data_IF_804770706471
#
_entry.id   IF_804770706471
#
_cell.length_a   1.000
_cell.length_b   1.000
_cell.length_c   1.000
_cell.angle_alpha   90.00
_cell.angle_beta   90.00
_cell.angle_gamma   90.00
#
_symmetry.space_group_name_H-M   'P 1'
#
loop_
_entity.id
_entity.type
_entity.pdbx_description
1 polymer ?
#
# COMPACT_ATOMS: atom_id res chain seq x y z
N UNK A 1 25.50 -9.10 -26.92
CA UNK A 1 24.39 -8.94 -25.78
C UNK A 1 24.89 -8.73 -24.38
N UNK A 2 25.37 -7.62 -24.09
CA UNK A 2 25.79 -7.23 -22.67
C UNK A 2 24.75 -6.84 -22.41
N UNK A 3 24.55 -8.19 -21.23
CA UNK A 3 23.38 -7.33 -20.11
C UNK A 3 24.00 -6.85 -18.96
N UNK A 4 24.11 -5.53 -19.01
CA UNK A 4 24.68 -4.67 -17.67
C UNK A 4 23.83 -5.55 -16.72
N UNK A 5 24.82 -5.95 -15.55
CA UNK A 5 24.33 -6.09 -14.21
C UNK A 5 23.60 -4.67 -13.75
N UNK A 6 22.57 -4.85 -12.85
CA UNK A 6 21.30 -3.76 -12.08
C UNK A 6 22.47 -2.80 -11.20
N UNK A 7 22.35 -2.55 -11.27
CA UNK A 7 22.61 -1.28 -10.41
C UNK A 7 22.26 -1.56 -8.68
N UNK A 8 22.99 -0.81 -8.05
CA UNK A 8 22.80 -0.86 -6.53
C UNK A 8 21.20 -0.84 -6.22
N UNK A 9 20.47 0.77 -6.47
CA UNK A 9 19.44 0.82 -6.14
C UNK A 9 18.03 -0.41 -7.00
N UNK A 10 18.57 -0.34 -8.19
CA UNK A 10 18.00 -2.09 -8.83
C UNK A 10 17.76 -3.45 -7.85
N UNK A 11 18.79 -3.43 -7.58
CA UNK A 11 19.28 -4.85 -6.66
C UNK A 11 18.38 -4.78 -5.21
N UNK A 12 18.85 -3.25 -4.56
CA UNK A 12 17.82 -3.22 -3.36
C UNK A 12 16.19 -3.51 -3.41
N UNK A 13 15.77 -2.66 -4.67
CA UNK A 13 14.07 -2.73 -5.13
C UNK A 13 14.09 -4.35 -5.16
N UNK A 14 14.34 -4.88 -5.97
CA UNK A 14 14.59 -6.49 -6.03
C UNK A 14 14.28 -7.46 -4.88
N UNK A 15 15.67 -6.68 -4.02
CA UNK A 15 15.34 -7.63 -2.81
C UNK A 15 14.11 -6.91 -2.20
N UNK A 16 13.96 -6.22 -1.87
CA UNK A 16 12.39 -5.36 -0.73
C UNK A 16 11.30 -6.10 -1.29
N UNK A 17 11.11 -6.30 -3.10
CA UNK A 17 10.25 -6.89 -3.20
C UNK A 17 9.67 -8.40 -3.12
N UNK A 18 11.08 -8.76 -3.03
CA UNK A 18 10.88 -10.40 -2.70
C UNK A 18 10.45 -10.58 -1.36
N UNK A 19 11.24 -9.96 -0.48
CA UNK A 19 11.00 -10.16 0.96
C UNK A 19 9.42 -9.44 1.14
N UNK A 20 8.40 -8.45 0.96
CA UNK A 20 8.09 -7.92 1.39
C UNK A 20 6.49 -8.63 0.70
N UNK A 21 5.78 -8.44 1.68
CA UNK A 21 4.06 -9.06 1.18
C UNK A 21 3.18 -7.77 0.90
N UNK A 22 2.15 -7.35 0.07
CA UNK A 22 1.21 -6.58 -0.06
C UNK A 22 0.35 -7.20 -0.18
N UNK A 23 -0.82 -6.72 0.92
CA UNK A 23 -2.02 -6.97 1.76
C UNK A 23 -2.89 -6.17 1.01
N UNK A 24 -3.65 -6.70 0.10
CA UNK A 24 -5.12 -6.21 -0.57
C UNK A 24 -6.23 -6.56 0.47
N UNK A 25 -7.12 -5.11 0.69
CA UNK A 25 -8.29 -5.63 1.53
C UNK A 25 -9.41 -4.91 0.66
N UNK A 26 -10.54 -5.73 0.27
CA UNK A 26 -11.42 -5.09 -0.49
C UNK A 26 -12.94 -6.45 -0.25
N UNK A 27 -13.41 -5.86 0.03
CA UNK A 27 -15.10 -6.65 -0.09
C UNK A 27 -15.30 -7.53 -0.99
N UNK A 28 -15.16 -6.58 -2.53
CA UNK A 28 -15.21 -7.61 -3.78
C UNK A 28 -14.08 -8.67 -4.12
N UNK A 29 -14.46 -9.88 -4.54
CA UNK A 29 -13.73 -10.63 -4.36
C UNK A 29 -13.06 -10.56 -6.04
N UNK A 30 -13.96 -9.87 -6.94
CA UNK A 30 -13.71 -9.53 -8.27
C UNK A 30 -12.46 -9.08 -8.15
N UNK A 31 -12.29 -7.66 -7.98
CA UNK A 31 -11.72 -6.42 -7.80
C UNK A 31 -10.28 -7.81 -6.88
N UNK A 32 -10.42 -7.86 -5.86
CA UNK A 32 -9.01 -8.05 -4.52
C UNK A 32 -8.53 -9.36 -5.79
N UNK A 33 -9.06 -10.10 -6.06
CA UNK A 33 -8.49 -11.00 -6.38
C UNK A 33 -7.61 -10.73 -8.31
N UNK A 34 -8.43 -9.92 -8.93
CA UNK A 34 -7.48 -9.51 -10.10
C UNK A 34 -6.45 -8.78 -9.59
N UNK A 35 -6.15 -7.47 -8.70
CA UNK A 35 -5.16 -7.31 -7.94
C UNK A 35 -4.23 -7.99 -7.50
N UNK A 36 -4.65 -9.02 -6.77
CA UNK A 36 -3.71 -10.34 -6.36
C UNK A 36 -2.84 -10.74 -7.65
N UNK A 37 -3.77 -11.34 -8.76
CA UNK A 37 -3.20 -11.91 -9.94
C UNK A 37 -2.41 -10.75 -10.52
N UNK A 38 -2.25 -9.66 -10.95
CA UNK A 38 -1.42 -8.44 -11.84
C UNK A 38 -0.29 -8.60 -10.41
N UNK A 39 -0.61 -8.60 -9.25
CA UNK A 39 0.93 -8.09 -8.47
C UNK A 39 1.56 -9.47 -7.89
N UNK A 40 1.12 -10.40 -8.49
CA UNK A 40 1.97 -12.18 -8.44
C UNK A 40 2.59 -11.85 -10.07
N UNK A 41 1.98 -12.17 -10.96
CA UNK A 41 2.70 -11.72 -12.95
C UNK A 41 3.79 -10.93 -12.30
N UNK A 42 3.81 -9.70 -11.54
CA UNK A 42 4.27 -8.44 -11.65
C UNK A 42 5.92 -8.60 -10.78
N UNK A 43 5.77 -9.99 -9.68
CA UNK A 43 6.44 -10.29 -8.99
C UNK A 43 6.69 -10.58 -7.62
N UNK A 44 5.62 -9.44 -7.20
CA UNK A 44 5.21 -9.18 -5.96
C UNK A 44 3.98 -10.44 -5.33
N UNK A 45 4.80 -10.55 -4.32
CA UNK A 45 3.94 -11.47 -3.21
C UNK A 45 2.77 -10.79 -2.36
N UNK A 46 1.48 -11.30 -2.93
CA UNK A 46 0.35 -10.79 -2.47
C UNK A 46 -0.82 -11.80 -1.67
N UNK A 47 -1.61 -11.19 -0.58
CA UNK A 47 -2.37 -11.81 0.51
C UNK A 47 -3.97 -10.84 0.55
N UNK A 48 -4.42 -11.67 0.18
CA UNK A 48 -5.98 -10.98 0.15
C UNK A 48 -6.74 -11.01 1.33
N UNK A 49 -7.58 -10.08 1.63
CA UNK A 49 -8.29 -10.80 2.81
C UNK A 49 -9.79 -9.90 2.47
N UNK A 50 -10.99 -10.16 2.51
CA UNK A 50 -12.47 -10.12 2.29
C UNK A 50 -12.60 -8.76 2.97
N UNK A 51 -12.12 -8.58 4.01
CA UNK A 51 -12.69 -7.18 5.39
C UNK A 51 -11.50 -7.16 6.25
N UNK A 52 -11.77 -6.11 6.81
CA UNK A 52 -10.66 -5.55 7.86
C UNK A 52 -10.16 -6.22 9.21
N UNK A 53 -11.66 -6.94 9.49
CA UNK A 53 -11.23 -8.05 10.94
C UNK A 53 -10.43 -8.72 10.08
N UNK A 54 -10.90 -9.67 9.22
CA UNK A 54 -9.99 -10.66 8.56
C UNK A 54 -8.33 -10.24 8.40
N UNK A 55 -8.08 -9.32 7.92
CA UNK A 55 -6.56 -8.77 8.39
C UNK A 55 -6.15 -8.32 9.52
N UNK A 56 -7.02 -7.97 10.50
CA UNK A 56 -6.81 -7.85 11.68
C UNK A 56 -6.27 -9.20 12.65
N UNK A 57 -6.74 -10.39 12.68
CA UNK A 57 -6.90 -11.31 13.34
C UNK A 57 -6.04 -12.04 11.93
N UNK A 58 -5.34 -12.23 11.19
CA UNK A 58 -4.73 -13.24 10.39
C UNK A 58 -3.09 -12.75 10.09
N UNK A 59 -3.28 -11.64 9.66
CA UNK A 59 -2.13 -10.92 9.34
C UNK A 59 -1.10 -10.62 10.20
N UNK A 60 0.29 -10.97 9.83
CA UNK A 60 1.34 -10.89 10.02
C UNK A 60 2.04 -9.91 10.10
N UNK A 61 1.90 -8.82 10.51
CA UNK A 61 2.57 -7.38 10.70
C UNK A 61 3.75 -6.99 10.68
N UNK A 62 4.56 -7.75 11.24
CA UNK A 62 5.99 -7.83 11.19
C UNK A 62 6.42 -8.05 10.00
N UNK A 63 5.81 -8.62 8.82
CA UNK A 63 6.43 -8.65 7.66
C UNK A 63 6.24 -7.20 6.51
N UNK A 64 7.66 -6.93 6.49
CA UNK A 64 7.68 -5.89 5.70
C UNK A 64 6.36 -5.83 4.50
N UNK A 65 6.11 -4.46 3.97
CA UNK A 65 4.98 -4.10 3.34
C UNK A 65 4.22 -3.46 2.78
N UNK A 66 3.27 -3.52 2.37
CA UNK A 66 2.24 -2.38 2.17
C UNK A 66 0.44 -2.83 2.52
N UNK A 67 -0.16 -1.82 2.37
CA UNK A 67 -1.77 -2.22 2.31
C UNK A 67 -2.18 -1.43 1.41
N UNK A 68 -3.08 -2.25 0.62
CA UNK A 68 -3.79 -1.91 -0.42
C UNK A 68 -5.46 -1.83 0.10
N UNK A 69 -6.04 -0.49 0.34
CA UNK A 69 -7.21 -0.54 0.89
C UNK A 69 -8.68 -0.14 0.41
N UNK A 70 -9.69 -0.83 0.46
CA UNK A 70 -10.78 0.05 -0.31
C UNK A 70 -11.22 0.72 0.68
N UNK A 71 -11.99 1.52 0.47
CA UNK A 71 -12.08 2.91 1.07
C UNK A 71 -13.70 2.88 1.94
N UNK A 72 -14.80 2.07 1.11
CA UNK A 72 -15.79 1.63 0.81
C UNK A 72 -15.62 0.12 1.24
N UNK A 73 -16.17 -0.44 2.80
CA UNK A 73 -16.02 -1.94 2.81
C UNK A 73 -17.45 -2.07 3.81
N UNK A 74 -18.46 -3.47 3.81
CA UNK A 74 -19.55 -3.09 4.99
C UNK A 74 -18.20 -3.34 6.51
N UNK A 75 -19.27 -3.15 7.65
CA UNK A 75 -18.89 -3.33 8.93
C UNK A 75 -17.65 -2.28 9.15
N UNK A 76 -16.38 -2.30 8.73
CA UNK A 76 -15.68 -1.59 9.05
C UNK A 76 -14.83 -0.81 8.00
N UNK A 77 -15.26 0.45 7.63
CA UNK A 77 -14.32 1.07 6.47
C UNK A 77 -13.20 1.17 6.29
N UNK A 78 -12.24 1.36 5.16
CA UNK A 78 -11.04 1.51 5.02
C UNK A 78 -10.05 2.93 6.29
N UNK A 79 -10.83 3.90 6.27
CA UNK A 79 -10.69 4.75 6.86
C UNK A 79 -10.82 4.09 8.81
N UNK A 80 -12.01 3.54 9.04
CA UNK A 80 -12.35 2.76 10.57
C UNK A 80 -10.82 1.45 10.81
N UNK A 81 -10.41 1.54 10.07
CA UNK A 81 -9.25 0.50 9.99
C UNK A 81 -7.94 1.02 10.06
N UNK A 82 -7.86 1.73 9.34
CA UNK A 82 -6.02 3.15 9.79
C UNK A 82 -6.48 3.11 10.89
N UNK A 83 -7.41 4.26 11.75
CA UNK A 83 -7.59 4.38 12.80
C UNK A 83 -7.19 3.20 14.14
N UNK A 84 -8.21 2.33 13.97
CA UNK A 84 -7.78 1.05 14.52
C UNK A 84 -6.46 0.73 14.29
N UNK A 85 -5.76 0.54 13.54
CA UNK A 85 -4.10 0.18 13.46
C UNK A 85 -3.82 0.96 13.78
N UNK A 86 -3.91 2.87 13.78
CA UNK A 86 -3.07 3.97 14.67
C UNK A 86 -3.43 3.28 16.06
N UNK A 87 -4.47 3.11 16.47
CA UNK A 87 -4.69 2.79 18.15
C UNK A 87 -3.62 1.60 18.43
N UNK A 88 -3.57 0.96 17.42
CA UNK A 88 -2.64 -0.62 17.92
C UNK A 88 -1.34 -0.24 17.71
N UNK A 89 -0.72 0.65 17.44
CA UNK A 89 0.44 0.92 17.12
C UNK A 89 1.16 0.13 15.92
N UNK A 90 0.11 -0.25 15.04
CA UNK A 90 0.73 -0.76 13.64
C UNK A 90 1.00 -0.11 12.44
N UNK A 91 1.90 0.05 11.68
CA UNK A 91 2.38 1.01 11.17
C UNK A 91 2.91 0.33 9.67
N UNK A 92 1.69 -0.20 9.22
CA UNK A 92 1.90 -0.15 7.77
C UNK A 92 1.43 0.89 6.80
N UNK A 93 2.54 1.23 5.57
CA UNK A 93 2.26 2.13 4.57
C UNK A 93 0.77 1.97 4.09
N UNK A 94 -0.38 2.14 3.69
CA UNK A 94 -1.43 2.69 3.24
C UNK A 94 -1.98 2.98 2.00
N UNK A 95 -2.29 2.44 1.21
CA UNK A 95 -2.64 2.94 -0.38
C UNK A 95 -4.09 2.98 -0.61
N UNK A 96 -5.10 3.88 -0.11
CA UNK A 96 -6.30 3.39 -0.24
C UNK A 96 -6.99 3.36 -2.00
N UNK A 97 -7.97 2.66 -1.86
CA UNK A 97 -8.79 2.96 -3.54
C UNK A 97 -9.97 3.37 -3.38
N UNK A 98 -10.43 4.36 -3.76
CA UNK A 98 -11.47 4.70 -3.87
C UNK A 98 -12.53 5.65 -5.22
N UNK A 99 -13.69 5.11 -4.81
CA UNK A 99 -14.62 5.94 -6.16
C UNK A 99 -14.07 7.32 -6.11
N UNK A 100 -15.12 7.70 -7.29
CA UNK A 100 -15.41 9.54 -7.38
C UNK A 100 -16.15 9.98 -6.05
N UNK A 101 -17.09 9.46 -5.55
CA UNK A 101 -17.77 9.62 -4.26
C UNK A 101 -16.69 10.17 -3.34
N UNK A 102 -15.72 9.48 -3.04
CA UNK A 102 -15.23 9.04 -1.51
C UNK A 102 -13.71 10.25 -1.53
N UNK A 103 -14.03 11.01 -3.12
CA UNK A 103 -12.18 12.00 -2.62
C UNK A 103 -12.33 12.40 -1.81
N UNK A 104 -13.23 13.33 -1.05
CA UNK A 104 -12.92 14.20 0.17
C UNK A 104 -12.50 13.24 1.39
N UNK A 105 -13.02 12.24 1.46
CA UNK A 105 -12.64 10.95 2.80
C UNK A 105 -11.03 10.75 2.36
N UNK A 106 -10.72 10.29 0.96
CA UNK A 106 -9.97 10.00 0.70
C UNK A 106 -8.21 11.36 1.06
N UNK A 107 -8.97 12.71 1.09
CA UNK A 107 -7.85 13.84 1.26
C UNK A 107 -7.81 13.44 2.70
N UNK A 108 -8.49 13.56 3.53
CA UNK A 108 -8.50 13.67 4.76
C UNK A 108 -7.58 12.63 5.67
N UNK A 109 -8.05 10.96 4.87
CA UNK A 109 -6.66 9.75 4.93
C UNK A 109 -5.37 10.18 4.97
N UNK A 110 -5.33 11.00 3.82
CA UNK A 110 -3.99 11.40 3.61
C UNK A 110 -3.27 12.56 4.80
N UNK A 111 -3.83 12.95 5.15
CA UNK A 111 -3.75 13.91 6.73
C UNK A 111 -3.59 13.16 7.86
N UNK A 112 -3.50 11.86 8.00
CA UNK A 112 -3.93 10.72 8.47
C UNK A 112 -2.91 10.03 8.66
N UNK A 113 -1.90 9.70 7.68
CA UNK A 113 -0.62 9.67 7.46
C UNK A 113 -0.96 8.09 6.60
N UNK A 114 -1.74 8.03 5.59
CA UNK A 114 -1.92 7.38 4.25
C UNK A 114 -0.75 7.76 3.72
N UNK A 115 -0.11 6.78 2.72
CA UNK A 115 1.03 7.43 1.90
C UNK A 115 0.21 7.62 0.73
N UNK A 116 -0.71 7.59 0.05
CA UNK A 116 -1.37 7.52 -1.00
C UNK A 116 -2.48 7.14 -1.80
N UNK A 117 -3.40 7.64 -2.41
CA UNK A 117 -4.59 7.52 -2.69
C UNK A 117 -5.00 6.84 -4.47
N UNK A 118 -5.49 6.03 -4.63
CA UNK A 118 -5.85 5.98 -6.00
C UNK A 118 -7.62 5.96 -6.85
N UNK A 119 -7.67 6.33 -7.38
CA UNK A 119 -9.11 6.48 -7.99
C UNK A 119 -9.39 5.09 -8.71
N UNK A 120 -10.29 4.28 -8.53
CA UNK A 120 -10.98 3.46 -9.20
C UNK A 120 -12.00 4.21 -10.45
N UNK A 121 -11.46 3.24 -11.57
CA UNK A 121 -10.55 2.22 -11.90
C UNK A 121 -9.17 2.33 -11.61
N UNK A 122 -8.37 1.38 -11.49
CA UNK A 122 -7.21 1.62 -10.88
C UNK A 122 -5.82 1.57 -11.94
N UNK A 123 -4.95 2.51 -12.52
CA UNK A 123 -3.74 1.90 -13.59
C UNK A 123 -2.77 1.40 -13.08
N UNK A 124 -2.65 0.10 -13.65
CA UNK A 124 -1.82 -1.17 -12.70
C UNK A 124 -0.37 -0.06 -12.70
N UNK A 125 0.01 0.31 -14.11
CA UNK A 125 1.50 0.54 -13.34
C UNK A 125 1.69 1.86 -12.21
N UNK A 126 0.46 2.66 -12.53
CA UNK A 126 0.52 3.64 -11.41
C UNK A 126 0.63 2.98 -10.00
N UNK A 127 -0.51 2.06 -9.82
CA UNK A 127 -0.33 0.94 -8.62
C UNK A 127 0.60 0.48 -7.75
N UNK A 128 1.59 -0.26 -8.90
CA UNK A 128 2.88 -0.99 -9.04
C UNK A 128 3.94 0.38 -8.39
N UNK A 129 4.07 1.63 -9.28
CA UNK A 129 4.73 2.39 -8.65
C UNK A 129 4.52 3.31 -7.21
N UNK A 130 3.27 3.19 -6.76
CA UNK A 130 2.65 3.32 -5.23
C UNK A 130 3.19 2.65 -4.78
N UNK A 131 3.09 1.12 -4.90
CA UNK A 131 3.46 0.45 -4.37
C UNK A 131 4.96 -0.08 -3.69
N UNK A 132 5.32 -0.11 -4.92
CA UNK A 132 7.10 0.48 -4.46
C UNK A 132 7.34 1.09 -3.83
N UNK A 133 7.03 2.26 -4.11
CA UNK A 133 7.19 3.50 -3.10
C UNK A 133 7.04 3.17 -1.61
N UNK A 134 6.18 2.96 -1.54
CA UNK A 134 5.27 2.28 -0.05
C UNK A 134 5.97 1.42 0.75
N UNK A 135 6.57 0.42 -0.03
CA UNK A 135 7.29 -0.42 0.55
C UNK A 135 8.69 -0.54 1.02
N UNK A 136 9.15 0.28 0.04
CA UNK A 136 10.62 1.21 0.51
C UNK A 136 10.65 1.57 1.63
N UNK A 137 9.68 2.59 1.91
CA UNK A 137 9.20 3.43 3.09
C UNK A 137 8.97 2.89 4.24
N UNK A 138 8.75 1.62 4.31
CA UNK A 138 8.25 0.45 5.26
C UNK A 138 9.68 0.02 5.95
N UNK A 139 10.07 -0.56 4.79
CA UNK A 139 11.86 -1.06 4.76
C UNK A 139 12.59 0.37 5.29
N UNK A 140 12.80 1.12 5.30
CA UNK A 140 13.58 2.41 5.37
C UNK A 140 12.94 2.42 6.94
N UNK A 141 11.96 3.01 7.56
CA UNK A 141 11.23 2.43 8.44
C UNK A 141 11.90 1.83 9.85
N UNK A 142 11.92 0.42 9.53
CA UNK A 142 11.67 -0.18 10.03
C UNK A 142 13.48 -0.91 10.13
N UNK A 143 14.02 -0.33 9.67
CA UNK A 143 15.74 0.10 9.68
C UNK A 143 16.02 1.22 10.61
N UNK A 144 15.14 1.95 10.85
CA UNK A 144 15.80 2.87 11.73
C UNK A 144 16.18 4.36 11.17
N UNK A 145 16.37 4.50 9.67
CA UNK A 145 16.62 5.15 8.41
C UNK A 145 16.44 6.31 9.12
N UNK A 146 16.80 7.73 9.34
CA UNK A 146 16.84 8.98 9.88
C UNK A 146 15.67 9.17 9.65
N UNK A 147 14.74 9.68 10.91
CA UNK A 147 13.50 10.53 10.70
C UNK A 147 12.28 9.78 9.74
N UNK A 148 11.82 9.13 10.77
CA UNK A 148 10.57 8.27 10.35
C UNK A 148 9.36 9.31 10.45
N UNK A 149 9.49 10.16 10.42
CA UNK A 149 8.60 11.62 10.68
C UNK A 149 9.06 12.06 9.30
N UNK A 150 10.41 12.11 8.42
CA UNK A 150 10.08 12.88 7.02
C UNK A 150 9.85 12.08 6.02
N UNK A 151 9.68 10.45 5.74
CA UNK A 151 9.72 9.61 4.99
C UNK A 151 8.32 9.41 4.94
N UNK A 152 7.18 9.20 5.72
CA UNK A 152 5.87 9.39 5.65
C UNK A 152 5.45 10.76 5.41
N UNK A 153 5.48 11.74 5.50
CA UNK A 153 5.30 13.15 5.71
C UNK A 153 5.65 13.71 4.02
N UNK A 154 6.80 12.87 3.32
CA UNK A 154 7.23 13.30 2.40
C UNK A 154 6.73 12.77 1.12
N UNK A 155 6.14 11.53 1.40
CA UNK A 155 4.93 10.47 0.74
C UNK A 155 3.44 11.33 0.98
N UNK A 156 3.16 12.03 1.63
CA UNK A 156 1.91 12.67 1.88
C UNK A 156 2.12 14.40 1.06
N UNK A 157 3.34 14.71 0.94
CA UNK A 157 2.90 16.07 0.30
C UNK A 157 3.74 15.29 -1.23
N UNK A 158 3.89 14.47 -1.50
CA UNK A 158 4.05 14.04 -3.25
C UNK A 158 2.42 14.62 -3.65
N UNK A 159 2.63 15.15 -4.44
CA UNK A 159 1.25 15.63 -5.88
C UNK A 159 0.62 14.73 -6.07
N UNK A 160 -0.20 14.78 -5.59
CA UNK A 160 -1.33 13.56 -6.56
C UNK A 160 -1.58 13.74 -7.52
N UNK A 161 -0.51 12.73 -8.46
CA UNK A 161 -0.72 12.80 -9.62
C UNK A 161 -1.71 12.55 -10.28
N UNK A 162 -2.62 13.98 -10.78
CA UNK A 162 -3.92 13.25 -11.42
C UNK A 162 -3.56 12.93 -12.44
N UNK A 163 -4.49 11.45 -12.54
CA UNK A 163 -4.84 11.06 -13.57
C UNK A 163 -6.04 10.60 -14.17
N UNK A 164 -5.86 11.78 -14.94
CA UNK A 164 -6.88 11.73 -16.11
C UNK A 164 -6.80 10.41 -17.36
#
# INVERSE_FOLDING_TARGET
MTQSLPDAAEQVAAAEKESALVRIIDDEIDVREALALMLRIEGWTAKTYPNARAFLIEDDVRRPGCLVLDVRMPLMTGLELQNEMLRRGLMLPTIFLTGHADIDVAVSSLKRGAVDFLIKPVNDEILLESIAAAVHCDFLRRAGVAGGEGGIRTFSLMPIKSKT
#
